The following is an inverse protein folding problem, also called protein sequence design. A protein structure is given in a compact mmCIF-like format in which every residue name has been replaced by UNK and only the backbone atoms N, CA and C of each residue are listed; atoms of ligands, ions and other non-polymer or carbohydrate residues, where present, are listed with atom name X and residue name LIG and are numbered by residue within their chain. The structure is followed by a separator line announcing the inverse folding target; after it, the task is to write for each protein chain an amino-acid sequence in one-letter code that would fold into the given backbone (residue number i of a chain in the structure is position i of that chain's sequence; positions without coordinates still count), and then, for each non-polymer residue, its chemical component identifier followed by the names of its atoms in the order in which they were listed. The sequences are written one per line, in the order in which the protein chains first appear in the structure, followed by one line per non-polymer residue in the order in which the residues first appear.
data_IF_648995468818
#
_entry.id   IF_648995468818
#
_cell.length_a   1.000
_cell.length_b   1.000
_cell.length_c   1.000
_cell.angle_alpha   90.00
_cell.angle_beta   90.00
_cell.angle_gamma   90.00
#
_symmetry.space_group_name_H-M   'P 1'
#
loop_
_entity.id
_entity.type
_entity.pdbx_description
1 polymer ?
#
# COMPACT_ATOMS: atom_id res chain seq x y z
N UNK A 1 -10.58 -10.07 -8.84
CA UNK A 1 -9.65 -10.21 -9.95
C UNK A 1 -8.15 -11.65 -9.31
N UNK A 2 -8.09 -11.89 -10.94
CA UNK A 2 -7.36 -12.83 -11.09
C UNK A 2 -6.00 -12.49 -10.64
N UNK A 3 -5.21 -11.67 -10.36
CA UNK A 3 -4.48 -11.03 -9.22
C UNK A 3 -4.28 -11.23 -8.07
N UNK A 4 -5.47 -11.52 -7.66
CA UNK A 4 -5.66 -11.43 -5.77
C UNK A 4 -5.73 -12.50 -5.35
N UNK A 5 -6.39 -13.67 -6.30
CA UNK A 5 -6.38 -14.99 -5.96
C UNK A 5 -5.66 -15.93 -5.14
N UNK A 6 -4.43 -15.60 -5.43
CA UNK A 6 -3.44 -16.45 -4.45
C UNK A 6 -3.56 -15.86 -3.12
N UNK A 7 -3.30 -14.64 -3.23
CA UNK A 7 -3.74 -13.60 -2.04
C UNK A 7 -4.25 -14.17 -1.32
N UNK A 8 -5.76 -13.95 -1.47
CA UNK A 8 -6.50 -14.56 -0.71
C UNK A 8 -6.53 -15.70 -0.42
N UNK A 9 -6.43 -16.78 -1.22
CA UNK A 9 -6.09 -18.04 -0.77
C UNK A 9 -5.31 -18.54 0.08
N UNK A 10 -4.22 -18.48 -0.01
CA UNK A 10 -3.15 -18.06 1.24
C UNK A 10 -3.29 -17.46 2.21
N UNK A 11 -4.13 -16.09 2.60
CA UNK A 11 -4.64 -15.09 3.74
C UNK A 11 -5.68 -16.11 4.29
N UNK A 12 -6.39 -17.08 3.30
CA UNK A 12 -7.91 -17.64 4.06
C UNK A 12 -7.83 -18.91 3.12
N UNK A 13 -7.44 -19.92 3.67
CA UNK A 13 -7.36 -21.41 3.35
C UNK A 13 -8.50 -21.85 3.61
N UNK A 14 -9.40 -21.69 4.68
CA UNK A 14 -10.32 -22.10 4.84
C UNK A 14 -11.54 -21.70 4.14
N UNK A 15 -11.12 -20.67 3.00
CA UNK A 15 -12.38 -20.29 2.42
C UNK A 15 -12.15 -20.52 0.85
N UNK A 16 -13.09 -20.74 -0.08
CA UNK A 16 -13.44 -21.20 -1.68
C UNK A 16 -13.20 -19.78 -2.20
N UNK A 17 -12.47 -19.13 -3.11
CA UNK A 17 -11.66 -18.08 -3.77
C UNK A 17 -11.88 -18.58 -5.18
N UNK A 18 -13.43 -17.87 -5.62
CA UNK A 18 -13.62 -17.87 -7.21
C UNK A 18 -12.98 -16.30 -7.89
N UNK A 19 -12.82 -16.46 -9.17
CA UNK A 19 -12.38 -15.21 -9.78
C UNK A 19 -13.84 -14.60 -10.43
N UNK A 20 -14.39 -13.66 -10.28
CA UNK A 20 -15.32 -13.01 -11.25
C UNK A 20 -15.07 -13.23 -12.43
N UNK A 21 -16.58 -14.11 -13.21
CA UNK A 21 -16.45 -13.98 -14.98
C UNK A 21 -15.67 -15.28 -15.35
N UNK A 22 -15.40 -15.99 -14.45
CA UNK A 22 -14.32 -17.11 -14.92
C UNK A 22 -14.78 -18.78 -13.65
N UNK A 23 -15.27 -17.96 -12.81
CA UNK A 23 -15.82 -19.23 -12.11
C UNK A 23 -17.16 -19.21 -11.47
N UNK A 24 -17.77 -19.70 -11.66
CA UNK A 24 -19.74 -19.84 -11.08
C UNK A 24 -19.71 -20.66 -10.12
N UNK A 25 -19.39 -19.84 -8.55
CA UNK A 25 -19.57 -21.21 -7.30
C UNK A 25 -21.28 -21.52 -7.50
N UNK A 26 -21.36 -22.63 -6.47
CA UNK A 26 -22.59 -23.17 -6.47
C UNK A 26 -23.14 -23.88 -5.21
N UNK A 27 -24.39 -23.41 -4.77
CA UNK A 27 -24.20 -24.90 -2.96
C UNK A 27 -24.52 -23.54 -2.60
N UNK A 28 -24.57 -22.38 -2.25
CA UNK A 28 -24.92 -21.47 -1.30
C UNK A 28 -26.14 -20.81 -1.21
N UNK A 29 -26.54 -20.96 -0.31
CA UNK A 29 -28.03 -20.63 0.40
C UNK A 29 -27.78 -19.01 0.91
N UNK A 30 -26.86 -17.86 0.92
CA UNK A 30 -26.50 -16.70 1.36
C UNK A 30 -25.83 -15.94 0.37
N UNK A 31 -25.98 -14.41 0.05
CA UNK A 31 -24.94 -13.95 -0.46
C UNK A 31 -24.58 -12.55 0.07
N UNK A 32 -23.76 -11.56 0.35
CA UNK A 32 -23.88 -10.52 0.59
C UNK A 32 -22.28 -10.29 0.00
N UNK A 33 -22.28 -8.57 -0.15
CA UNK A 33 -21.28 -7.89 -0.56
C UNK A 33 -20.17 -7.77 0.60
N UNK A 34 -19.17 -7.91 0.62
CA UNK A 34 -18.13 -7.40 1.16
C UNK A 34 -18.30 -6.23 2.07
N UNK A 35 -18.71 -5.07 1.55
CA UNK A 35 -18.66 -3.62 2.24
C UNK A 35 -20.14 -3.51 3.24
N UNK A 36 -20.97 -4.71 2.97
CA UNK A 36 -22.12 -4.48 3.81
C UNK A 36 -21.55 -6.05 4.93
N UNK A 37 -20.67 -6.36 5.23
CA UNK A 37 -20.24 -7.55 6.14
C UNK A 37 -20.00 -6.47 7.43
N UNK A 38 -19.45 -5.51 7.43
CA UNK A 38 -19.10 -4.92 8.89
C UNK A 38 -20.65 -4.45 9.20
N UNK A 39 -21.68 -4.09 8.96
CA UNK A 39 -23.09 -3.68 9.04
C UNK A 39 -23.72 -4.96 9.64
N UNK A 40 -23.37 -6.05 8.94
CA UNK A 40 -24.32 -7.28 8.96
C UNK A 40 -23.85 -8.33 9.97
N UNK A 41 -22.87 -7.81 10.47
CA UNK A 41 -21.74 -8.49 12.03
C UNK A 41 -21.75 -7.62 12.47
N UNK A 42 -22.46 -6.57 12.93
CA UNK A 42 -22.59 -5.89 13.83
C UNK A 42 -20.86 -5.06 13.93
N UNK A 43 -19.81 -4.64 13.45
CA UNK A 43 -18.90 -4.40 13.36
C UNK A 43 -18.69 -2.64 14.16
N UNK A 44 -17.91 -2.73 14.80
CA UNK A 44 -18.01 -1.05 15.45
C UNK A 44 -16.60 -0.89 15.13
N UNK A 45 -15.75 0.40 15.67
CA UNK A 45 -14.24 1.00 15.33
C UNK A 45 -13.66 -0.17 16.59
N UNK A 46 -14.21 -0.50 17.50
CA UNK A 46 -13.48 -1.05 18.68
C UNK A 46 -13.68 -2.91 18.74
N UNK A 47 -14.64 -3.39 17.56
CA UNK A 47 -14.74 -4.75 17.54
C UNK A 47 -13.97 -4.63 16.08
N UNK A 48 -13.23 -4.16 15.11
CA UNK A 48 -12.55 -4.62 14.18
C UNK A 48 -11.68 -5.53 14.31
N UNK A 49 -12.08 -6.44 13.20
CA UNK A 49 -10.81 -8.07 13.39
C UNK A 49 -8.90 -7.40 13.16
N UNK A 50 -8.20 -8.19 13.80
CA UNK A 50 -7.48 -7.76 13.46
C UNK A 50 -7.05 -8.03 11.86
N UNK A 51 -6.12 -7.44 11.08
CA UNK A 51 -5.54 -7.83 9.65
C UNK A 51 -5.33 -8.97 9.11
N UNK A 52 -6.16 -9.98 7.84
CA UNK A 52 -5.69 -10.81 7.44
C UNK A 52 -4.66 -10.79 6.08
N UNK A 53 -3.35 -11.46 6.22
CA UNK A 53 -2.60 -11.39 5.58
C UNK A 53 -2.06 -12.66 5.15
N UNK A 54 -1.36 -13.31 4.25
CA UNK A 54 -1.02 -14.90 3.90
C UNK A 54 0.25 -14.79 4.46
N UNK A 55 0.72 -15.90 5.23
CA UNK A 55 1.69 -15.92 5.73
C UNK A 55 2.98 -15.51 4.41
N UNK A 56 3.76 -14.98 4.61
CA UNK A 56 5.15 -15.06 3.55
C UNK A 56 6.62 -15.58 4.44
N UNK A 57 6.25 -16.70 3.94
CA UNK A 57 7.63 -17.87 4.52
C UNK A 57 8.55 -17.59 4.08
N UNK A 58 8.74 -16.86 2.88
CA UNK A 58 10.50 -16.45 2.14
C UNK A 58 10.03 -15.13 1.36
N UNK A 59 10.50 -13.68 2.29
CA UNK A 59 10.50 -12.27 2.07
C UNK A 59 11.06 -12.40 1.10
N UNK A 60 11.56 -11.70 -0.22
CA UNK A 60 12.20 -11.31 -0.91
C UNK A 60 13.57 -10.67 -0.62
N UNK A 61 14.63 -11.42 -0.93
CA UNK A 61 15.88 -10.42 -0.27
C UNK A 61 16.19 -9.12 -1.13
N UNK A 62 16.49 -8.17 -0.68
CA UNK A 62 16.14 -6.82 -1.44
C UNK A 62 18.06 -6.21 -1.65
N UNK A 63 18.51 -6.91 -2.70
CA UNK A 63 20.36 -5.31 -2.44
C UNK A 63 19.99 -4.38 -2.26
N UNK A 64 21.19 -3.74 -1.88
CA UNK A 64 21.44 -2.51 -1.44
C UNK A 64 21.51 -2.19 0.28
N UNK A 65 22.19 -0.71 0.20
CA UNK A 65 22.55 0.18 1.62
C UNK A 65 21.58 0.45 2.60
N UNK A 66 21.89 0.51 3.99
CA UNK A 66 20.59 1.30 4.56
C UNK A 66 19.20 0.58 4.73
N UNK A 67 18.55 0.97 5.35
CA UNK A 67 17.02 1.37 5.28
C UNK A 67 16.21 0.45 3.92
N UNK A 68 15.43 -0.64 3.65
CA UNK A 68 14.69 -0.63 2.28
C UNK A 68 13.52 -0.01 2.85
N UNK A 69 13.53 1.02 1.71
CA UNK A 69 11.78 1.52 1.93
C UNK A 69 11.08 1.17 0.17
N UNK A 70 10.26 0.91 0.62
CA UNK A 70 9.15 0.64 -0.60
C UNK A 70 8.24 2.57 -1.00
N UNK A 71 8.30 2.46 -2.46
CA UNK A 71 7.77 3.76 -2.59
C UNK A 71 6.60 3.30 -3.66
N UNK A 72 5.31 3.99 -3.71
CA UNK A 72 3.92 3.81 -3.93
C UNK A 72 3.28 5.69 -4.21
N UNK A 73 3.74 6.07 -5.04
CA UNK A 73 3.41 7.65 -5.47
C UNK A 73 2.19 8.11 -6.00
N UNK A 74 1.29 6.88 -6.72
CA UNK A 74 0.36 7.04 -8.09
C UNK A 74 -0.31 5.75 -7.64
N UNK A 75 -1.73 5.83 -8.09
CA UNK A 75 -3.00 5.15 -8.21
C UNK A 75 -2.96 4.71 -9.50
N UNK A 76 -3.93 4.16 -10.10
CA UNK A 76 -4.12 3.27 -11.16
C UNK A 76 -4.78 4.84 -12.20
N UNK A 77 -4.08 4.83 -13.62
CA UNK A 77 -4.59 6.01 -14.19
C UNK A 77 -6.27 6.05 -14.79
N UNK A 78 -6.92 4.74 -14.47
CA UNK A 78 -8.43 4.42 -15.11
C UNK A 78 -9.12 4.79 -14.39
N UNK A 79 -8.76 5.62 -12.75
CA UNK A 79 -9.59 6.00 -11.48
C UNK A 79 -9.66 7.89 -11.73
N UNK A 80 -10.91 8.34 -12.23
CA UNK A 80 -10.71 9.76 -12.37
C UNK A 80 -10.43 10.54 -10.74
N UNK A 81 -10.41 9.76 -9.77
CA UNK A 81 -9.89 10.27 -8.54
C UNK A 81 -8.49 10.53 -8.40
N UNK A 82 -7.54 9.55 -9.06
CA UNK A 82 -6.14 9.43 -9.06
C UNK A 82 -5.53 10.72 -9.16
N UNK A 83 -5.84 11.85 -9.76
CA UNK A 83 -5.53 13.17 -9.51
C UNK A 83 -5.19 13.49 -8.29
N UNK A 84 -5.89 13.29 -7.43
CA UNK A 84 -6.24 14.07 -6.19
C UNK A 84 -5.50 13.56 -5.17
N UNK A 85 -5.05 11.96 -5.58
CA UNK A 85 -4.29 11.15 -4.66
C UNK A 85 -2.81 10.91 -4.81
N UNK A 86 -2.56 11.03 -6.12
CA UNK A 86 -1.25 10.87 -6.29
C UNK A 86 -0.14 12.13 -5.63
N UNK A 87 0.81 11.83 -5.69
CA UNK A 87 1.91 12.57 -5.69
C UNK A 87 2.46 12.97 -7.32
N UNK A 88 2.50 14.15 -7.84
CA UNK A 88 3.27 14.20 -8.61
C UNK A 88 4.62 13.97 -8.39
N UNK A 89 5.37 13.46 -9.38
CA UNK A 89 6.76 12.55 -9.78
C UNK A 89 7.90 13.37 -9.60
N UNK A 90 7.56 15.02 -9.98
CA UNK A 90 8.39 16.00 -9.40
C UNK A 90 8.95 16.48 -8.18
N UNK A 91 7.50 16.12 -7.46
CA UNK A 91 7.77 16.66 -5.93
C UNK A 91 8.56 15.27 -5.27
N UNK A 92 8.49 14.11 -5.49
CA UNK A 92 9.62 13.07 -5.02
C UNK A 92 11.16 13.76 -4.67
N UNK A 93 11.56 14.48 -4.96
CA UNK A 93 13.03 15.12 -4.85
C UNK A 93 13.31 15.83 -3.75
N UNK A 94 11.85 16.34 -3.52
CA UNK A 94 11.93 16.59 -1.86
C UNK A 94 12.34 14.85 -0.46
N UNK A 95 12.67 14.05 -0.78
CA UNK A 95 13.01 13.17 -0.55
C UNK A 95 14.09 12.47 -0.41
N UNK A 96 14.98 12.91 -1.44
CA UNK A 96 16.71 13.23 -1.47
C UNK A 96 17.59 13.68 -0.32
N UNK A 97 16.90 14.28 0.99
CA UNK A 97 17.15 14.56 1.90
C UNK A 97 17.54 13.54 2.83
N UNK A 98 16.72 12.16 2.70
CA UNK A 98 16.86 10.92 3.72
C UNK A 98 18.04 10.39 3.25
N UNK A 99 18.66 9.96 3.80
CA UNK A 99 20.08 9.06 3.77
C UNK A 99 20.05 7.39 4.59
N UNK A 100 20.94 6.66 3.98
CA UNK A 100 21.00 5.93 4.42
C UNK A 100 19.68 4.70 3.89
N UNK A 101 19.74 4.93 2.99
CA UNK A 101 18.20 4.39 2.54
C UNK A 101 18.24 4.15 1.34
N UNK A 102 18.12 3.01 0.45
CA UNK A 102 17.55 2.32 -0.82
C UNK A 102 16.49 2.42 -0.70
N UNK A 103 15.91 2.93 -2.03
CA UNK A 103 14.53 3.00 -2.54
C UNK A 103 14.17 2.18 -3.24
N UNK A 104 12.78 1.27 -2.71
CA UNK A 104 12.69 0.31 -3.92
C UNK A 104 11.02 0.31 -4.56
N UNK A 105 11.51 0.42 -5.77
CA UNK A 105 9.98 0.43 -6.48
C UNK A 105 9.01 -0.06 -6.19
N UNK A 106 8.19 0.04 -5.97
CA UNK A 106 7.01 -0.40 -5.75
C UNK A 106 5.51 0.14 -6.79
N UNK A 107 5.74 0.76 -7.54
CA UNK A 107 5.14 1.61 -8.61
C UNK A 107 5.00 0.44 -9.42
N UNK A 108 3.46 0.27 -10.05
CA UNK A 108 3.34 -0.57 -11.36
C UNK A 108 2.83 0.51 -12.57
N UNK A 109 4.56 0.82 -13.17
CA UNK A 109 4.50 1.63 -14.06
C UNK A 109 5.93 1.60 -14.89
N UNK A 110 6.00 1.32 -16.38
CA UNK A 110 6.84 0.56 -16.96
C UNK A 110 8.05 1.80 -16.32
N UNK A 111 7.99 3.10 -16.81
CA UNK A 111 9.14 4.10 -16.45
C UNK A 111 9.22 4.79 -14.51
N UNK A 112 8.24 3.91 -13.68
CA UNK A 112 8.81 4.45 -12.57
C UNK A 112 10.24 4.93 -12.28
N UNK A 113 10.77 3.21 -12.44
CA UNK A 113 12.42 3.13 -12.50
C UNK A 113 13.11 4.29 -12.53
N UNK A 114 13.39 5.17 -14.09
CA UNK A 114 13.62 5.96 -14.36
C UNK A 114 13.28 7.01 -13.65
N UNK A 115 11.98 7.51 -13.45
CA UNK A 115 11.32 8.79 -12.56
C UNK A 115 12.53 8.76 -11.29
N UNK A 116 12.15 7.63 -9.99
CA UNK A 116 12.76 7.08 -9.22
C UNK A 116 14.17 7.70 -9.14
N UNK A 117 15.22 7.16 -9.82
CA UNK A 117 16.47 7.64 -10.39
C UNK A 117 16.60 8.73 -10.64
N UNK A 118 15.96 9.50 -11.31
CA UNK A 118 15.66 10.85 -11.51
C UNK A 118 15.96 11.78 -10.53
N UNK A 119 14.99 11.37 -9.29
CA UNK A 119 14.84 12.46 -8.58
C UNK A 119 15.47 12.16 -7.06
N UNK A 120 15.60 10.60 -6.97
CA UNK A 120 16.18 9.84 -5.97
C UNK A 120 17.67 9.31 -5.90
N UNK A 121 18.47 9.51 -6.93
CA UNK A 121 19.80 8.72 -7.54
C UNK A 121 19.48 7.56 -7.67
N UNK A 122 20.53 6.85 -7.49
CA UNK A 122 21.02 5.50 -8.00
C UNK A 122 20.95 4.61 -7.23
N UNK A 123 20.83 5.07 -5.53
CA UNK A 123 20.46 4.18 -4.88
C UNK A 123 18.51 3.52 -4.90
N UNK A 124 18.31 3.54 -5.84
CA UNK A 124 16.84 2.49 -6.09
C UNK A 124 16.68 1.78 -7.02
N UNK A 125 16.07 0.88 -6.65
CA UNK A 125 15.75 -0.51 -6.82
C UNK A 125 14.49 -1.17 -7.03
N UNK A 126 14.33 -2.09 -8.74
CA UNK A 126 13.33 -1.98 -8.65
C UNK A 126 12.80 -3.38 -8.29
N UNK A 127 11.57 -3.24 -7.46
CA UNK A 127 10.94 -4.48 -6.52
C UNK A 127 10.60 -4.96 -6.61
N UNK A 128 9.60 -4.80 -8.24
CA UNK A 128 9.08 -5.67 -8.53
C UNK A 128 9.03 -6.14 -10.01
N UNK A 129 10.39 -6.47 -10.09
CA UNK A 129 11.24 -6.88 -11.31
C UNK A 129 10.61 -8.56 -10.67
N UNK A 130 10.16 -9.40 -12.15
CA UNK A 130 10.34 -10.96 -12.05
C UNK A 130 8.61 -11.07 -11.19
N UNK A 131 7.94 -9.64 -10.41
CA UNK A 131 6.69 -10.34 -9.77
C UNK A 131 5.36 -10.28 -10.84
N UNK A 132 4.89 -11.29 -10.63
CA UNK A 132 3.70 -11.70 -11.97
C UNK A 132 2.12 -11.21 -10.88
N UNK A 133 1.69 -11.38 -9.75
CA UNK A 133 0.39 -11.37 -8.97
C UNK A 133 0.95 -10.14 -7.50
N UNK A 134 0.16 -9.93 -7.29
CA UNK A 134 -0.17 -9.12 -6.31
C UNK A 134 0.63 -10.08 -4.90
N UNK A 135 0.60 -11.51 -4.99
CA UNK A 135 0.91 -12.43 -3.70
C UNK A 135 2.56 -12.08 -4.00
N UNK A 136 3.02 -11.89 -5.17
CA UNK A 136 4.86 -11.69 -5.49
C UNK A 136 4.97 -10.53 -4.77
N UNK A 137 4.16 -9.47 -5.34
CA UNK A 137 4.53 -8.20 -4.04
C UNK A 137 4.82 -7.75 -3.03
N UNK A 138 3.75 -8.94 -2.31
CA UNK A 138 3.33 -8.85 -0.47
C UNK A 138 4.83 -9.71 -0.76
N UNK A 139 5.93 -10.18 -1.50
CA UNK A 139 6.89 -10.91 -0.74
C UNK A 139 8.15 -10.00 -1.25
N UNK A 140 7.98 -9.19 -1.64
CA UNK A 140 8.63 -7.81 -1.66
C UNK A 140 8.33 -7.00 -0.57
N UNK A 141 7.19 -6.74 -0.24
CA UNK A 141 6.88 -5.75 0.85
C UNK A 141 6.94 -6.15 2.33
N UNK A 142 7.23 -7.58 2.39
CA UNK A 142 7.42 -8.27 3.86
C UNK A 142 8.79 -8.03 3.64
N UNK A 143 10.00 -7.72 3.24
CA UNK A 143 11.20 -7.50 3.14
C UNK A 143 11.65 -6.30 3.16
N UNK A 144 10.17 -5.12 3.10
CA UNK A 144 11.04 -3.96 3.22
C UNK A 144 11.18 -3.15 4.89
N UNK A 145 11.66 -2.67 5.50
CA UNK A 145 11.58 -1.82 6.64
C UNK A 145 10.82 -0.76 6.66
N UNK A 146 10.32 -0.21 5.58
CA UNK A 146 9.11 0.64 6.03
C UNK A 146 8.66 0.99 4.18
N UNK A 147 7.45 1.24 4.09
CA UNK A 147 6.65 1.40 2.90
C UNK A 147 5.90 3.23 3.01
N UNK A 148 6.65 3.52 2.06
CA UNK A 148 5.68 5.09 1.98
C UNK A 148 4.73 4.89 0.45
N UNK A 149 3.19 5.15 0.84
CA UNK A 149 2.79 4.96 -0.35
C UNK A 149 1.22 5.97 0.09
N UNK A 150 0.86 6.45 -1.11
CA UNK A 150 -0.45 6.96 -1.16
C UNK A 150 -1.74 5.92 -1.17
N UNK A 151 -2.96 6.59 -0.74
CA UNK A 151 -4.04 5.15 -0.83
C UNK A 151 -4.63 4.07 -2.06
N UNK A 152 -3.46 3.15 -2.30
CA UNK A 152 -3.75 2.15 -3.01
C UNK A 152 -3.48 0.74 -2.67
N UNK A 153 -3.73 -0.01 -3.28
CA UNK A 153 -3.63 -1.52 -2.81
C UNK A 153 -2.43 -1.91 -2.24
N UNK A 154 -0.93 -1.08 -2.40
CA UNK A 154 0.43 -1.07 -1.97
C UNK A 154 -0.19 -1.25 0.05
N UNK A 155 -0.73 0.43 0.54
CA UNK A 155 -1.14 0.49 2.29
C UNK A 155 -1.91 -0.72 2.44
N UNK A 156 -2.57 -1.66 2.04
CA UNK A 156 -3.65 -2.28 2.10
C UNK A 156 -2.82 -3.70 2.72
N UNK A 157 -2.11 -3.75 1.91
CA UNK A 157 -0.81 -5.04 1.32
C UNK A 157 0.36 -4.81 2.75
N UNK A 158 0.71 -3.93 2.82
CA UNK A 158 1.66 -3.27 3.74
C UNK A 158 1.27 -3.60 5.52
N UNK A 159 -0.26 -3.21 5.58
CA UNK A 159 -1.14 -2.78 6.57
C UNK A 159 -1.49 -3.87 7.23
N UNK A 160 -1.72 -5.05 6.15
CA UNK A 160 -2.02 -6.16 6.50
C UNK A 160 -0.94 -7.29 6.54
N UNK A 161 0.34 -6.77 6.27
CA UNK A 161 1.69 -7.45 6.53
C UNK A 161 2.23 -7.04 7.68
N UNK A 162 1.48 -5.92 8.33
CA UNK A 162 2.26 -5.31 9.49
C UNK A 162 3.59 -4.38 8.98
N UNK A 163 4.03 -4.34 8.02
CA UNK A 163 5.06 -3.37 7.85
C UNK A 163 4.63 -1.67 7.87
N UNK A 164 6.37 -1.42 8.78
CA UNK A 164 5.61 0.07 8.79
C UNK A 164 5.36 0.82 8.16
N UNK A 165 4.87 1.69 7.98
CA UNK A 165 3.77 2.21 6.74
C UNK A 165 3.55 3.73 7.02
N UNK A 166 3.66 4.98 6.26
CA UNK A 166 3.54 6.17 6.29
C UNK A 166 2.75 6.10 4.94
N UNK A 167 1.06 6.63 5.15
CA UNK A 167 0.56 6.48 3.99
C UNK A 167 0.15 8.09 3.92
N UNK A 168 0.50 8.55 2.53
CA UNK A 168 0.11 10.05 1.97
C UNK A 168 -0.97 9.87 1.41
N UNK A 169 -2.34 10.82 2.25
CA UNK A 169 -3.18 10.74 1.84
C UNK A 169 -3.63 11.90 1.32
N UNK A 170 -4.84 12.29 0.86
CA UNK A 170 -5.49 13.73 0.27
C UNK A 170 -6.24 14.15 1.23
N UNK A 171 -6.47 15.54 1.47
CA UNK A 171 -7.44 16.31 2.21
C UNK A 171 -8.09 15.47 2.42
N UNK A 172 -9.07 15.47 1.32
CA UNK A 172 -10.47 14.81 1.61
C UNK A 172 -10.22 13.35 1.22
N UNK A 173 -10.09 12.79 2.71
CA UNK A 173 -9.49 11.10 2.55
C UNK A 173 -10.62 10.41 2.62
N UNK A 174 -10.97 9.09 2.18
CA UNK A 174 -11.71 8.37 2.04
C UNK A 174 -12.10 7.76 3.15
N UNK A 175 -13.55 7.24 3.47
CA UNK A 175 -13.94 7.25 4.76
C UNK A 175 -13.35 6.19 5.54
N UNK A 176 -12.76 5.20 4.88
CA UNK A 176 -12.23 4.35 5.52
C UNK A 176 -10.64 4.69 6.66
N UNK A 177 -10.50 5.84 5.90
CA UNK A 177 -9.23 6.52 6.53
C UNK A 177 -9.75 7.27 7.68
N UNK A 178 -10.96 7.52 8.06
CA UNK A 178 -11.78 8.62 9.04
C UNK A 178 -11.59 10.34 8.91
N UNK A 179 -11.81 11.08 9.50
CA UNK A 179 -12.17 12.36 9.13
C UNK A 179 -10.95 13.32 9.80
N UNK A 180 -10.20 12.66 10.90
CA UNK A 180 -8.83 12.74 11.68
C UNK A 180 -7.73 12.36 11.06
N UNK A 181 -7.08 12.69 10.85
CA UNK A 181 -5.57 11.92 10.81
C UNK A 181 -4.73 11.37 11.87
N UNK A 182 -3.80 10.29 11.75
CA UNK A 182 -3.59 9.75 12.77
C UNK A 182 -3.37 8.30 12.58
N UNK A 183 -3.88 7.49 13.80
CA UNK A 183 -3.59 5.95 13.77
C UNK A 183 -4.95 5.33 13.22
N UNK A 184 -4.71 4.34 12.04
CA UNK A 184 -5.97 3.78 11.30
C UNK A 184 -6.01 2.24 12.12
N UNK A 185 -7.46 2.22 12.29
CA UNK A 185 -7.83 0.92 13.14
C UNK A 185 -7.75 -0.33 12.48
N UNK A 186 -7.71 0.22 11.05
CA UNK A 186 -7.76 -1.57 10.18
C UNK A 186 -6.19 -1.58 10.30
N UNK A 187 -5.00 -0.74 10.71
CA UNK A 187 -3.55 -1.60 10.16
C UNK A 187 -2.89 -0.59 11.52
N UNK A 188 -2.97 -1.32 12.26
CA UNK A 188 -1.75 -0.86 13.58
C UNK A 188 -0.35 -0.66 13.40
N UNK A 189 0.09 -1.11 12.44
CA UNK A 189 1.48 -0.71 11.21
C UNK A 189 1.63 0.52 10.70
N UNK A 190 0.47 1.68 9.95
CA UNK A 190 0.38 2.12 9.89
C UNK A 190 -0.03 3.84 9.95
N UNK A 191 0.85 4.83 10.10
CA UNK A 191 0.40 6.03 10.11
C UNK A 191 -0.07 6.97 8.69
N UNK A 192 -1.26 8.06 8.76
CA UNK A 192 -1.63 8.38 7.79
C UNK A 192 -1.09 9.93 7.84
N UNK A 193 -0.25 10.35 6.86
CA UNK A 193 0.19 11.66 7.00
C UNK A 193 -1.01 12.37 5.77
N UNK A 194 -1.79 13.48 6.13
CA UNK A 194 -2.65 13.96 5.58
C UNK A 194 -2.39 15.17 4.72
N UNK A 195 -2.67 15.52 3.97
CA UNK A 195 -2.48 16.79 3.25
C UNK A 195 -3.17 18.19 3.73
N UNK A 196 -2.61 18.95 4.04
CA UNK A 196 -2.82 20.59 4.88
C UNK A 196 -4.37 21.27 4.27
N UNK A 197 -4.48 21.22 3.19
CA UNK A 197 -5.01 21.31 1.86
C UNK A 197 -5.50 21.10 0.55
N UNK A 198 -6.25 21.12 0.14
CA UNK A 198 -6.43 19.64 -1.51
C UNK A 198 -5.30 20.41 -2.46
N UNK A 199 -4.60 19.37 -3.09
CA UNK A 199 -3.36 18.95 -3.70
C UNK A 199 -1.99 19.49 -3.27
N UNK A 200 -2.16 20.23 -1.96
CA UNK A 200 -0.81 20.70 -1.05
C UNK A 200 0.15 18.95 -0.76
N UNK A 201 1.05 18.80 -1.68
CA UNK A 201 2.17 17.58 -1.02
C UNK A 201 3.19 17.76 -0.47
N UNK A 202 3.70 19.12 -0.14
CA UNK A 202 4.90 19.70 0.09
C UNK A 202 4.88 19.20 1.75
N UNK A 203 3.96 19.78 2.51
CA UNK A 203 4.13 19.49 3.88
C UNK A 203 4.27 17.92 4.16
N UNK A 204 3.25 17.16 3.19
CA UNK A 204 3.15 15.66 3.41
C UNK A 204 4.81 14.78 3.14
N UNK A 205 5.26 15.70 2.21
CA UNK A 205 6.86 15.12 1.84
C UNK A 205 7.85 15.40 2.89
N UNK A 206 7.31 16.83 3.31
CA UNK A 206 8.02 17.45 4.38
C UNK A 206 8.37 16.83 5.21
N UNK A 207 6.86 16.29 6.01
CA UNK A 207 6.78 15.04 7.26
C UNK A 207 7.58 13.90 7.17
N UNK A 208 7.15 13.42 6.44
CA UNK A 208 7.71 11.81 5.95
C UNK A 208 9.28 12.25 6.08
N UNK A 209 10.40 13.66 5.46
CA UNK A 209 11.58 13.49 5.24
C UNK A 209 11.64 13.57 7.21
N UNK A 210 11.03 14.77 7.72
CA UNK A 210 11.53 14.89 9.04
C UNK A 210 11.15 13.42 9.93
N UNK A 211 10.32 12.71 9.74
CA UNK A 211 10.16 11.44 10.37
C UNK A 211 11.59 9.98 9.97
N UNK A 212 12.00 10.27 8.80
CA UNK A 212 12.42 9.37 8.49
C UNK A 212 14.15 9.60 8.71
N UNK A 213 14.54 11.25 9.42
CA UNK A 213 15.90 11.54 9.69
C UNK A 213 15.76 12.38 11.23
N UNK A 214 14.92 11.97 12.07
CA UNK A 214 14.49 12.04 13.69
C UNK A 214 14.80 10.28 14.18
#
# INVERSE_FOLDING_TARGET
RATLKRWMANAMPDIDIFVRDHDKPSGYTHHASFMSLPYLLGTTVETIPPPIAPHIALPKVLEGKGRKIGLAWHGAAGNPADIYRSVPHDKLIRLAPVKDVTWVNLQWDPNADLRLRAWLGNDCINGLEGCNDVYDTAQVVAGLDMVICVDTLTAHMAGSLGVPTLMLNRYNAEWRWGDAPGAIPWYPSLTEIRQSAPMVWDDVLDAVVARLNG
#
